data_IF_111775665092
#
_entry.id   IF_111775665092
#
_cell.length_a   1.000
_cell.length_b   1.000
_cell.length_c   1.000
_cell.angle_alpha   90.00
_cell.angle_beta   90.00
_cell.angle_gamma   90.00
#
_symmetry.space_group_name_H-M   'P 1'
#
loop_
_entity.id
_entity.type
_entity.pdbx_description
1 polymer ?
#
# COMPACT_ATOMS: atom_id res chain seq x y z
N UNK A 1 0.19 -18.44 13.45
CA UNK A 1 -1.18 -17.71 14.16
C UNK A 1 -1.28 -16.97 12.74
N UNK A 2 -2.29 -16.55 12.60
CA UNK A 2 -2.62 -15.05 11.17
C UNK A 2 -3.52 -14.19 12.16
N UNK A 3 -2.65 -12.83 12.04
CA UNK A 3 -3.64 -11.80 12.17
C UNK A 3 -3.74 -10.75 10.92
N UNK A 4 -5.33 -10.62 11.01
CA UNK A 4 -5.47 -9.77 10.08
C UNK A 4 -6.00 -7.97 10.55
N UNK A 5 -5.16 -7.09 9.86
CA UNK A 5 -5.74 -5.61 10.21
C UNK A 5 -6.43 -5.32 8.98
N UNK A 6 -7.32 -4.69 9.53
CA UNK A 6 -8.61 -3.61 8.41
C UNK A 6 -8.24 -2.82 8.83
N UNK A 7 -7.72 -1.71 7.68
CA UNK A 7 -7.50 -0.81 7.85
C UNK A 7 -8.82 0.53 6.47
N UNK A 8 -9.68 1.14 7.01
CA UNK A 8 -10.50 2.12 6.68
C UNK A 8 -9.83 3.27 5.67
N UNK A 9 -9.71 3.50 4.27
CA UNK A 9 -9.12 4.72 4.31
C UNK A 9 -9.03 5.11 2.95
N UNK A 10 -8.94 6.54 2.82
CA UNK A 10 -9.48 7.16 1.53
C UNK A 10 -8.34 7.25 0.27
N UNK A 11 -9.00 6.93 -0.61
CA UNK A 11 -8.22 6.91 -2.21
C UNK A 11 -6.87 8.49 -1.70
N UNK A 12 -7.12 9.51 -1.32
CA UNK A 12 -6.09 10.48 -0.97
C UNK A 12 -5.24 9.85 0.02
N UNK A 13 -5.36 8.81 0.96
CA UNK A 13 -4.64 8.58 2.02
C UNK A 13 -3.80 7.89 1.37
N UNK A 14 -4.35 6.65 0.56
CA UNK A 14 -3.77 5.47 -0.29
C UNK A 14 -2.95 6.22 -1.45
N UNK A 15 -3.06 7.26 -2.22
CA UNK A 15 -1.84 8.09 -2.64
C UNK A 15 -0.88 8.45 -2.07
N UNK A 16 -0.97 9.17 -0.84
CA UNK A 16 0.05 9.74 0.24
C UNK A 16 1.23 9.18 0.38
N UNK A 17 0.29 7.49 1.25
CA UNK A 17 0.86 6.07 1.19
C UNK A 17 2.07 6.05 0.34
N UNK A 18 1.44 5.49 -1.30
CA UNK A 18 2.32 5.61 -2.28
C UNK A 18 3.20 6.80 -2.71
N UNK A 19 3.16 7.83 -2.72
CA UNK A 19 3.79 8.86 -2.74
C UNK A 19 5.16 8.56 -1.42
N UNK A 20 4.98 8.00 0.10
CA UNK A 20 5.54 7.90 0.87
C UNK A 20 6.67 6.75 0.72
N UNK A 21 6.20 5.64 0.35
CA UNK A 21 6.96 4.28 -0.32
C UNK A 21 7.22 5.01 -1.73
N UNK A 22 7.10 5.19 -2.51
CA UNK A 22 7.65 5.16 -3.93
C UNK A 22 7.97 6.14 -4.65
N UNK A 23 8.05 7.50 -3.62
CA UNK A 23 8.62 8.85 -3.93
C UNK A 23 7.49 9.84 -5.22
N UNK A 24 7.25 8.61 -6.33
CA UNK A 24 6.28 9.15 -6.84
C UNK A 24 5.85 8.10 -8.38
N UNK A 25 4.95 8.49 -9.07
CA UNK A 25 4.57 7.50 -10.45
C UNK A 25 5.43 7.21 -11.28
N UNK A 26 6.17 8.14 -11.91
CA UNK A 26 7.22 8.13 -12.70
C UNK A 26 8.21 7.30 -12.06
N UNK A 27 8.77 7.35 -10.41
CA UNK A 27 9.83 6.88 -9.95
C UNK A 27 9.21 4.80 -10.05
N UNK A 28 7.72 4.78 -9.42
CA UNK A 28 7.51 3.79 -9.56
C UNK A 28 7.30 2.79 -10.99
N UNK A 29 7.28 3.13 -11.78
CA UNK A 29 6.74 3.13 -13.31
C UNK A 29 8.00 2.90 -14.02
N UNK A 30 9.13 3.46 -13.61
CA UNK A 30 11.25 3.09 -14.18
C UNK A 30 10.85 1.56 -13.10
N UNK A 31 11.14 1.26 -11.75
CA UNK A 31 10.82 0.79 -11.12
C UNK A 31 10.49 -0.57 -11.30
N UNK A 32 9.46 -0.72 -11.84
CA UNK A 32 8.63 -1.91 -12.67
C UNK A 32 9.26 -1.89 -14.03
N UNK A 33 9.82 -1.10 -14.73
CA UNK A 33 10.74 -1.24 -15.97
C UNK A 33 11.83 -1.82 -15.99
N UNK A 34 12.58 -1.71 -14.66
CA UNK A 34 13.74 -2.40 -14.17
C UNK A 34 14.02 -3.94 -13.91
N UNK A 35 12.61 -4.00 -12.68
CA UNK A 35 12.22 -5.54 -12.38
C UNK A 35 11.31 -6.44 -12.52
N UNK A 36 10.87 -6.03 -13.58
CA UNK A 36 9.19 -6.56 -13.95
C UNK A 36 8.38 -6.85 -12.98
N UNK A 37 8.75 -6.23 -11.63
CA UNK A 37 8.00 -6.93 -10.48
C UNK A 37 6.59 -6.43 -10.56
N UNK A 38 5.69 -7.85 -10.51
CA UNK A 38 4.12 -7.28 -10.97
C UNK A 38 3.76 -6.70 -9.85
N UNK A 39 4.42 -6.79 -8.76
CA UNK A 39 3.91 -6.01 -7.53
C UNK A 39 3.87 -4.62 -7.46
N UNK A 40 5.14 -4.10 -7.95
CA UNK A 40 4.79 -2.77 -8.83
C UNK A 40 3.91 -2.18 -9.46
N UNK A 41 3.48 -3.44 -10.74
CA UNK A 41 2.56 -3.54 -11.63
C UNK A 41 1.55 -3.13 -11.10
N UNK A 42 0.65 -4.08 -10.06
CA UNK A 42 -0.26 -3.51 -8.88
C UNK A 42 -0.53 -2.12 -8.65
N UNK A 43 0.50 -2.03 -8.00
CA UNK A 43 0.18 -0.88 -7.41
C UNK A 43 0.14 0.15 -7.91
N UNK A 44 1.44 0.51 -9.24
CA UNK A 44 1.26 1.21 -10.49
C UNK A 44 -0.39 1.41 -11.01
N UNK A 45 -1.29 0.63 -10.61
CA UNK A 45 -2.21 0.59 -11.44
C UNK A 45 -3.25 1.52 -10.28
N UNK A 46 -3.41 0.89 -9.46
CA UNK A 46 -3.90 1.07 -8.21
C UNK A 46 -3.89 3.12 -8.02
N UNK A 47 -2.45 2.98 -7.51
CA UNK A 47 -2.25 5.10 -7.72
C UNK A 47 -2.49 5.04 -8.87
N UNK A 48 -2.97 5.20 -10.23
CA UNK A 48 -3.33 5.90 -11.44
C UNK A 48 -4.93 5.86 -10.93
N UNK A 49 -5.43 4.83 -10.61
CA UNK A 49 -6.92 4.83 -10.44
C UNK A 49 -7.63 5.82 -9.21
N UNK A 50 -6.60 5.57 -8.15
CA UNK A 50 -7.43 6.80 -6.91
C UNK A 50 -6.85 8.09 -7.11
N UNK A 51 -6.14 8.30 -8.22
CA UNK A 51 -5.76 9.67 -8.15
C UNK A 51 -7.17 10.03 -8.88
N UNK A 52 -7.81 9.46 -9.37
CA UNK A 52 -9.32 9.91 -9.95
C UNK A 52 -10.27 9.52 -8.99
N UNK A 53 -10.19 9.12 -7.88
CA UNK A 53 -10.82 8.61 -7.35
C UNK A 53 -10.90 9.00 -5.32
N UNK A 54 -10.27 9.94 -5.18
CA UNK A 54 -9.85 10.66 -4.01
C UNK A 54 -10.31 10.58 -2.63
N UNK A 55 -11.82 10.56 -2.86
CA UNK A 55 -13.02 10.50 -1.93
C UNK A 55 -13.47 9.41 -1.80
N UNK A 56 -13.19 8.43 -2.44
CA UNK A 56 -13.58 6.82 -2.76
C UNK A 56 -12.91 6.17 -1.28
N UNK A 57 -14.13 5.41 -0.05
CA UNK A 57 -13.40 4.19 0.88
C UNK A 57 -12.99 3.26 0.16
N UNK A 58 -11.81 2.79 0.73
CA UNK A 58 -10.90 1.77 0.32
C UNK A 58 -10.83 1.17 2.07
N UNK A 59 -11.70 -0.60 2.05
CA UNK A 59 -11.34 -1.24 3.14
C UNK A 59 -9.78 -1.91 2.55
N UNK A 60 -8.92 -2.48 3.26
CA UNK A 60 -7.47 -2.71 3.42
C UNK A 60 -7.27 -3.57 4.15
N UNK A 61 -7.33 -5.10 4.05
CA UNK A 61 -6.53 -5.58 4.82
C UNK A 61 -5.40 -6.27 4.62
N UNK A 62 -4.45 -6.01 5.68
CA UNK A 62 -3.54 -6.80 5.70
C UNK A 62 -3.06 -8.02 6.64
N UNK A 63 -2.75 -9.20 5.89
CA UNK A 63 -2.59 -10.72 6.69
C UNK A 63 -1.07 -10.56 7.24
N UNK A 64 -1.00 -10.58 8.50
CA UNK A 64 0.19 -11.32 8.73
C UNK A 64 0.47 -12.31 9.02
N UNK A 65 1.01 -13.36 8.82
CA UNK A 65 1.25 -14.71 9.51
C UNK A 65 2.34 -14.93 10.56
N UNK A 66 2.69 -14.99 11.54
CA UNK A 66 3.35 -15.24 13.11
C UNK A 66 3.03 -16.11 13.85
N UNK A 67 4.38 -17.04 14.26
CA UNK A 67 4.51 -17.84 15.18
C UNK A 67 5.15 -17.31 16.32
N UNK A 68 5.31 -15.83 16.54
CA UNK A 68 5.97 -15.30 17.53
C UNK A 68 4.79 -14.14 18.08
N UNK A 69 4.31 -13.91 18.92
CA UNK A 69 3.53 -12.63 19.62
C UNK A 69 4.44 -11.43 20.32
N UNK A 70 5.07 -10.52 19.32
CA UNK A 70 4.80 -9.25 20.05
C UNK A 70 4.37 -8.31 19.74
N UNK A 71 3.13 -7.57 19.72
CA UNK A 71 2.75 -6.82 19.53
C UNK A 71 3.25 -5.29 19.17
N UNK A 72 4.40 -5.51 20.66
CA UNK A 72 4.89 -3.86 20.52
C UNK A 72 5.79 -3.86 19.44
N UNK A 73 6.14 -4.69 18.60
CA UNK A 73 6.84 -4.02 17.00
C UNK A 73 6.16 -3.46 16.18
N UNK A 74 4.82 -3.67 15.84
CA UNK A 74 3.86 -3.08 15.05
C UNK A 74 3.69 -1.55 15.76
N UNK A 75 4.92 -1.16 15.58
CA UNK A 75 4.82 0.66 15.17
C UNK A 75 3.43 0.98 14.04
N UNK A 76 2.48 1.71 14.52
CA UNK A 76 1.59 2.38 13.30
C UNK A 76 2.19 3.08 12.21
N UNK A 77 2.74 3.00 11.14
CA UNK A 77 3.36 4.23 10.77
C UNK A 77 2.01 4.61 10.21
N UNK A 78 1.71 6.26 11.18
CA UNK A 78 0.89 7.33 10.88
C UNK A 78 1.68 7.80 9.79
#
# INVERSE_FOLDING_TARGET
MIINLNKKQTGLDFVKEMEKTYGSIDQLEKMFKETNNMVCYVDLNAWKYHLNHLYEEIERTTSIVTDKISISEMILIY
#
